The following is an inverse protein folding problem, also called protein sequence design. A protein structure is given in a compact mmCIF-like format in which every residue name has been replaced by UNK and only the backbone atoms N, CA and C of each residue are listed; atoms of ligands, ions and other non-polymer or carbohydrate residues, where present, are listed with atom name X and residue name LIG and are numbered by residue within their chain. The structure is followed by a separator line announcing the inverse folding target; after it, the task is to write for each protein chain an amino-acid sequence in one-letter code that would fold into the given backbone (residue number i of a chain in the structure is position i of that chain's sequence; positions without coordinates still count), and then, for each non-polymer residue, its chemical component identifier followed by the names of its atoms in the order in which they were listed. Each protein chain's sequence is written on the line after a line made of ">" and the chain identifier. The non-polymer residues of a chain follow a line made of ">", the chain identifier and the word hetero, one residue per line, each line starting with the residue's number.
data_IF_617631936431
#
_entry.id   IF_617631936431
#
_cell.length_a   1.000
_cell.length_b   1.000
_cell.length_c   1.000
_cell.angle_alpha   90.00
_cell.angle_beta   90.00
_cell.angle_gamma   90.00
#
_symmetry.space_group_name_H-M   'P 1'
#
loop_
_entity.id
_entity.type
_entity.pdbx_description
1 polymer ?
#
# COMPACT_ATOMS: atom_id res chain seq x y z
N UNK A 1 51.81 -18.46 8.81
CA UNK A 1 51.48 -18.95 9.61
C UNK A 1 49.86 -18.51 9.54
N UNK A 2 49.15 -19.06 8.52
CA UNK A 2 47.70 -18.33 8.34
C UNK A 2 46.96 -18.72 9.83
N UNK A 3 46.09 -17.69 10.05
CA UNK A 3 44.65 -17.98 10.47
C UNK A 3 44.02 -16.51 10.70
N UNK A 4 43.38 -15.79 9.85
CA UNK A 4 41.61 -15.35 9.37
C UNK A 4 40.99 -15.49 10.80
N UNK A 5 40.56 -14.36 10.56
CA UNK A 5 39.65 -13.36 11.73
C UNK A 5 38.56 -14.26 11.38
N UNK A 6 38.01 -14.74 11.93
CA UNK A 6 35.93 -14.94 11.61
C UNK A 6 35.38 -13.63 11.52
N UNK A 7 35.27 -12.56 10.83
CA UNK A 7 33.64 -11.52 11.12
C UNK A 7 32.74 -12.49 11.16
N UNK A 8 31.71 -12.46 12.00
CA UNK A 8 30.08 -13.56 12.24
C UNK A 8 29.59 -12.40 11.08
N UNK A 9 28.79 -13.28 10.07
CA UNK A 9 27.89 -12.30 9.37
C UNK A 9 26.38 -13.17 9.85
N UNK A 10 26.05 -12.40 11.05
CA UNK A 10 24.51 -12.49 11.43
C UNK A 10 23.29 -12.37 10.21
N UNK A 11 23.21 -13.47 9.33
CA UNK A 11 21.97 -13.34 8.44
C UNK A 11 21.32 -13.08 9.48
N UNK A 12 20.50 -12.21 9.63
CA UNK A 12 19.17 -11.61 10.31
C UNK A 12 17.48 -11.68 8.75
N UNK A 13 17.08 -13.63 8.78
CA UNK A 13 16.21 -13.70 8.24
C UNK A 13 15.37 -12.46 8.33
N UNK A 14 14.78 -11.66 7.82
CA UNK A 14 13.86 -10.75 7.47
C UNK A 14 12.54 -11.97 7.07
N UNK A 15 12.24 -12.39 8.30
CA UNK A 15 10.68 -13.12 8.08
C UNK A 15 10.23 -11.95 6.83
N UNK A 16 9.22 -12.53 5.83
CA UNK A 16 8.85 -12.31 4.93
C UNK A 16 7.14 -11.51 5.36
N UNK A 17 7.51 -10.54 6.19
CA UNK A 17 6.13 -9.61 6.65
C UNK A 17 5.17 -9.28 5.82
N UNK A 18 3.45 -9.66 5.66
CA UNK A 18 2.33 -9.17 5.17
C UNK A 18 2.64 -8.15 4.53
N UNK A 19 2.97 -8.11 3.34
CA UNK A 19 2.20 -6.74 2.79
C UNK A 19 0.82 -6.55 2.03
N UNK A 20 0.37 -5.61 3.03
CA UNK A 20 -0.76 -4.70 2.32
C UNK A 20 -1.44 -4.57 3.57
N UNK A 21 -1.01 -3.99 4.22
CA UNK A 21 -2.04 -2.81 5.23
C UNK A 21 -3.03 -2.21 4.47
N UNK A 22 -3.95 -2.56 4.40
CA UNK A 22 -4.79 -2.10 3.59
C UNK A 22 -5.79 -0.68 4.37
N UNK A 23 -5.26 -0.02 4.12
CA UNK A 23 -6.04 1.33 4.96
C UNK A 23 -7.66 1.42 5.56
N UNK A 24 -8.08 1.61 6.50
CA UNK A 24 -8.72 2.14 7.51
C UNK A 24 -8.68 2.77 7.88
N UNK A 25 -9.23 4.29 8.14
CA UNK A 25 -9.20 5.56 8.28
C UNK A 25 -8.57 5.52 10.00
N UNK A 26 -8.96 4.70 10.58
CA UNK A 26 -9.16 4.68 11.92
C UNK A 26 -7.26 3.75 12.52
N UNK A 27 -6.60 3.64 11.65
CA UNK A 27 -5.31 3.00 12.35
C UNK A 27 -5.66 1.28 12.06
N UNK A 28 -4.49 0.70 11.78
CA UNK A 28 -3.96 -0.63 11.29
C UNK A 28 -5.37 -1.73 12.35
N UNK A 29 -6.16 -2.25 11.79
CA UNK A 29 -6.76 -3.47 11.88
C UNK A 29 -6.07 -4.43 11.12
N UNK A 30 -5.00 -5.58 12.20
CA UNK A 30 -4.56 -6.39 12.45
C UNK A 30 -5.81 -7.72 12.51
N UNK A 31 -5.39 -8.60 11.71
CA UNK A 31 -6.76 -9.45 11.29
C UNK A 31 -5.90 -10.73 12.22
N UNK A 32 -6.54 -11.20 13.63
CA UNK A 32 -6.20 -12.09 14.05
C UNK A 32 -5.88 -13.55 13.00
N UNK A 33 -4.60 -13.63 13.03
CA UNK A 33 -4.38 -15.47 12.70
C UNK A 33 -4.40 -16.42 13.64
N UNK A 34 -5.63 -16.88 13.85
CA UNK A 34 -5.97 -17.94 14.62
C UNK A 34 -4.51 -19.20 14.41
N UNK A 35 -3.84 -18.83 15.64
CA UNK A 35 -2.72 -20.68 16.04
C UNK A 35 -3.30 -20.35 17.19
N UNK A 36 -3.86 -21.57 17.73
CA UNK A 36 -4.17 -22.32 18.77
C UNK A 36 -5.55 -21.50 19.63
N UNK A 37 -6.85 -21.74 19.32
CA UNK A 37 -7.83 -22.44 20.11
C UNK A 37 -9.21 -22.70 19.26
N UNK A 38 -9.06 -24.22 19.54
CA UNK A 38 -10.54 -24.75 18.79
C UNK A 38 -11.42 -24.52 19.83
N UNK A 39 -12.42 -23.76 18.74
CA UNK A 39 -14.07 -23.81 19.28
C UNK A 39 -14.76 -24.75 19.38
N UNK A 40 -15.09 -25.57 20.76
CA UNK A 40 -16.12 -26.66 20.76
C UNK A 40 -17.24 -25.89 20.94
N UNK A 41 -17.85 -25.22 19.80
CA UNK A 41 -19.13 -24.41 20.27
C UNK A 41 -20.52 -25.61 19.29
N UNK A 42 -21.04 -26.28 20.40
CA UNK A 42 -22.43 -27.10 19.24
C UNK A 42 -23.06 -26.77 18.34
N UNK A 43 -22.82 -26.78 17.39
CA UNK A 43 -23.53 -26.25 16.07
C UNK A 43 -24.80 -27.08 15.93
N UNK A 44 -26.24 -27.11 17.14
CA UNK A 44 -27.22 -27.68 17.11
C UNK A 44 -27.95 -26.34 16.63
N UNK A 45 -27.94 -25.78 15.39
CA UNK A 45 -29.32 -24.91 14.62
C UNK A 45 -29.66 -25.80 13.73
N UNK A 46 -30.80 -25.93 13.37
CA UNK A 46 -31.54 -26.39 12.48
C UNK A 46 -31.67 -25.24 11.33
N UNK A 47 -32.28 -25.77 10.32
CA UNK A 47 -32.32 -24.92 9.25
C UNK A 47 -33.79 -23.97 9.23
N UNK A 48 -34.00 -22.95 9.63
CA UNK A 48 -35.35 -22.65 9.32
C UNK A 48 -35.34 -21.28 10.07
N UNK A 49 -35.22 -19.99 9.45
CA UNK A 49 -35.59 -18.70 9.91
C UNK A 49 -34.75 -17.41 9.30
N UNK A 50 -35.85 -17.03 8.31
CA UNK A 50 -35.53 -16.35 7.20
C UNK A 50 -36.03 -14.88 8.34
N UNK A 51 -34.84 -14.48 9.28
CA UNK A 51 -34.99 -13.07 10.54
C UNK A 51 -35.25 -11.76 9.26
N UNK A 52 -36.34 -11.65 9.13
CA UNK A 52 -36.98 -10.40 8.92
C UNK A 52 -36.05 -9.01 9.71
N UNK A 53 -35.42 -8.38 9.48
CA UNK A 53 -34.27 -7.78 10.43
C UNK A 53 -35.50 -6.62 10.77
N UNK A 54 -35.49 -6.83 11.90
CA UNK A 54 -36.44 -5.67 12.74
C UNK A 54 -36.40 -4.10 12.39
N UNK A 55 -37.36 -3.60 12.22
CA UNK A 55 -36.81 -1.50 11.23
C UNK A 55 -36.11 -0.71 12.10
N UNK A 56 -36.42 -1.68 13.62
CA UNK A 56 -35.29 -0.65 14.83
C UNK A 56 -34.13 -0.65 14.45
N UNK A 57 -33.33 -2.51 14.29
CA UNK A 57 -32.42 -2.38 13.77
C UNK A 57 -32.21 -2.25 12.36
N UNK A 58 -32.53 -1.95 11.76
CA UNK A 58 -32.52 -1.71 10.15
C UNK A 58 -32.06 0.31 10.36
N UNK A 59 -32.73 1.16 10.84
CA UNK A 59 -32.75 2.08 11.37
C UNK A 59 -31.49 2.42 12.21
N UNK A 60 -30.85 1.58 13.21
CA UNK A 60 -29.72 1.48 14.03
C UNK A 60 -28.66 1.58 13.05
N UNK A 61 -28.66 0.56 11.87
CA UNK A 61 -27.82 0.26 11.09
C UNK A 61 -27.40 1.57 10.00
N UNK A 62 -28.66 1.78 9.70
CA UNK A 62 -28.33 3.30 8.96
C UNK A 62 -27.77 4.34 9.02
N UNK A 63 -28.21 4.80 10.45
CA UNK A 63 -27.18 5.82 11.73
C UNK A 63 -25.71 5.53 11.26
N UNK A 64 -25.26 4.02 11.75
CA UNK A 64 -23.79 4.10 11.86
C UNK A 64 -23.38 4.38 10.38
N UNK A 65 -23.94 3.59 9.40
CA UNK A 65 -23.32 3.97 7.98
C UNK A 65 -23.33 5.66 7.43
N UNK A 66 -24.44 6.20 8.21
CA UNK A 66 -24.64 7.60 7.95
C UNK A 66 -23.27 8.72 8.40
N UNK A 67 -22.84 8.34 9.90
CA UNK A 67 -22.08 8.78 10.85
C UNK A 67 -20.61 8.00 10.48
N UNK A 68 -20.76 7.39 9.75
CA UNK A 68 -19.46 6.64 9.05
C UNK A 68 -18.65 7.38 8.08
N UNK A 69 -20.15 7.73 6.98
CA UNK A 69 -19.96 8.37 5.63
C UNK A 69 -19.14 10.24 6.35
N UNK A 70 -20.26 10.91 7.06
CA UNK A 70 -19.71 12.13 7.47
C UNK A 70 -18.07 12.20 7.94
N UNK A 71 -17.75 10.94 8.74
CA UNK A 71 -16.10 10.67 9.32
C UNK A 71 -15.24 10.94 8.05
N UNK A 72 -15.79 9.95 7.05
CA UNK A 72 -14.74 10.23 5.79
C UNK A 72 -14.87 11.18 4.96
N UNK A 73 -15.82 12.08 5.22
CA UNK A 73 -15.88 12.99 4.76
C UNK A 73 -15.45 14.73 5.33
N UNK A 74 -14.79 14.09 6.53
CA UNK A 74 -13.84 14.86 7.15
C UNK A 74 -12.16 15.54 6.86
N UNK A 75 -12.04 14.56 6.05
CA UNK A 75 -10.60 14.67 5.37
C UNK A 75 -10.82 15.14 3.80
N UNK A 76 -9.97 16.30 3.63
CA UNK A 76 -10.01 16.90 2.72
C UNK A 76 -9.28 15.61 1.26
N UNK A 77 -10.32 15.86 0.32
CA UNK A 77 -9.75 14.91 -1.05
C UNK A 77 -8.55 15.12 -1.09
N UNK A 78 -7.80 16.63 -1.02
CA UNK A 78 -6.33 16.47 -1.90
C UNK A 78 -5.59 15.73 -0.64
N UNK A 79 -5.74 15.34 0.40
CA UNK A 79 -4.98 14.96 0.95
C UNK A 79 -5.09 13.41 0.70
N UNK A 80 -6.27 12.89 0.70
CA UNK A 80 -6.27 11.69 0.23
C UNK A 80 -5.54 11.03 -1.30
N UNK A 81 -5.81 12.16 -2.02
CA UNK A 81 -5.15 11.83 -3.48
C UNK A 81 -3.44 12.16 -3.50
N UNK A 82 -2.96 12.69 -2.54
CA UNK A 82 -1.73 13.26 -2.23
C UNK A 82 -1.38 12.24 -1.67
N UNK A 83 -1.46 11.40 -0.93
CA UNK A 83 -1.36 9.76 -0.52
C UNK A 83 -1.42 9.10 -1.26
N UNK A 84 -2.15 8.81 -2.55
CA UNK A 84 -2.29 8.30 -3.43
C UNK A 84 -0.82 8.37 -4.16
N UNK A 85 -0.84 9.44 -4.44
CA UNK A 85 0.43 9.95 -5.32
C UNK A 85 1.83 9.08 -4.72
N UNK A 86 2.02 9.35 -3.37
CA UNK A 86 3.13 8.45 -2.68
C UNK A 86 3.06 7.32 -3.37
N UNK A 87 1.55 6.70 -2.92
CA UNK A 87 1.65 5.34 -3.78
C UNK A 87 1.71 4.53 -4.45
N UNK A 88 1.77 5.95 -5.74
CA UNK A 88 2.15 5.60 -7.34
C UNK A 88 4.07 5.51 -7.57
N UNK A 89 4.29 6.15 -6.30
CA UNK A 89 5.93 6.82 -6.12
C UNK A 89 6.58 5.36 -5.67
N UNK A 90 6.18 4.74 -4.69
CA UNK A 90 6.61 3.66 -4.23
C UNK A 90 6.37 2.44 -4.83
N UNK A 91 5.46 2.16 -5.51
CA UNK A 91 4.96 0.98 -6.60
C UNK A 91 6.17 1.56 -8.06
N UNK A 92 6.68 2.50 -8.29
CA UNK A 92 7.37 2.95 -9.62
C UNK A 92 8.85 2.39 -8.56
N UNK A 93 8.93 2.83 -7.97
CA UNK A 93 10.73 2.43 -6.86
C UNK A 93 10.86 1.44 -6.64
N UNK A 94 9.47 0.12 -6.33
CA UNK A 94 9.62 -1.18 -6.16
C UNK A 94 10.41 -1.95 -7.55
N UNK A 95 9.42 -1.47 -8.83
CA UNK A 95 9.69 -2.11 -10.11
C UNK A 95 11.09 -1.77 -10.22
N UNK A 96 11.45 -0.65 -10.10
CA UNK A 96 12.69 -0.11 -9.92
C UNK A 96 14.21 -1.00 -9.57
N UNK A 97 13.88 -1.52 -7.97
CA UNK A 97 14.58 -2.07 -7.25
C UNK A 97 14.18 -3.36 -7.57
N UNK A 98 13.44 -4.13 -7.75
CA UNK A 98 13.46 -5.82 -7.93
C UNK A 98 15.11 -5.85 -9.45
N UNK A 99 15.19 -7.46 -9.28
CA UNK A 99 16.67 -7.87 -10.17
C UNK A 99 15.69 -9.37 -10.84
N UNK A 100 15.79 -9.15 -11.91
CA UNK A 100 15.99 -7.93 -12.99
C UNK A 100 15.02 -6.97 -12.60
N UNK A 101 15.35 -5.07 -13.10
CA UNK A 101 14.57 -4.33 -12.74
C UNK A 101 13.49 -4.28 -14.12
N UNK A 102 12.25 -4.01 -13.41
CA UNK A 102 10.90 -4.23 -14.42
C UNK A 102 10.76 -3.07 -15.10
N UNK A 103 11.39 -2.25 -16.18
CA UNK A 103 10.84 -0.94 -16.67
C UNK A 103 9.28 -0.85 -17.08
N UNK A 104 8.88 -1.70 -17.64
CA UNK A 104 7.75 -1.75 -18.61
C UNK A 104 6.92 -1.16 -17.02
N UNK A 105 6.82 -2.34 -16.04
CA UNK A 105 5.93 -1.58 -15.23
C UNK A 105 6.22 -0.08 -14.23
N UNK A 106 7.41 -0.50 -14.20
CA UNK A 106 7.75 0.81 -13.34
C UNK A 106 7.01 2.55 -14.01
N UNK A 107 7.38 2.34 -15.14
CA UNK A 107 7.00 3.59 -15.98
C UNK A 107 5.27 3.72 -16.51
N UNK A 108 4.46 3.52 -15.97
CA UNK A 108 2.89 3.42 -15.96
C UNK A 108 2.50 4.15 -14.51
N UNK A 109 3.43 3.59 -12.90
CA UNK A 109 3.25 4.46 -11.94
C UNK A 109 3.94 5.97 -12.11
N UNK A 110 5.00 6.10 -12.73
CA UNK A 110 5.57 7.02 -13.37
C UNK A 110 5.25 8.35 -13.91
N UNK A 111 4.21 7.67 -15.03
CA UNK A 111 3.61 8.17 -15.92
C UNK A 111 2.31 9.18 -15.32
N UNK A 112 1.65 8.25 -14.56
CA UNK A 112 0.77 8.52 -14.04
C UNK A 112 0.57 9.60 -12.48
N UNK A 113 2.20 9.16 -12.37
CA UNK A 113 2.23 10.63 -11.11
C UNK A 113 2.51 11.19 -11.63
N UNK A 114 3.05 11.81 -12.95
CA UNK A 114 2.85 12.57 -13.90
C UNK A 114 2.26 13.90 -13.97
N UNK A 115 1.13 12.90 -14.98
CA UNK A 115 -0.64 13.95 -14.91
C UNK A 115 -0.55 14.01 -13.71
N UNK A 116 -0.99 13.73 -12.32
CA UNK A 116 -1.56 14.34 -11.15
C UNK A 116 -0.85 15.30 -10.99
N UNK A 117 0.49 15.32 -10.80
CA UNK A 117 1.14 15.97 -10.06
C UNK A 117 1.41 17.42 -10.86
N UNK A 118 1.47 17.24 -12.35
CA UNK A 118 1.83 18.07 -13.39
C UNK A 118 0.49 19.39 -13.72
N UNK A 119 -0.75 18.40 -13.66
CA UNK A 119 -1.99 18.78 -13.91
C UNK A 119 -2.60 19.63 -12.70
N UNK A 120 -2.69 18.84 -11.37
CA UNK A 120 -3.35 19.38 -10.49
C UNK A 120 -2.49 20.48 -9.77
N UNK A 121 -1.61 20.89 -9.97
CA UNK A 121 -0.73 21.64 -9.38
C UNK A 121 -1.05 22.01 -8.10
N UNK A 122 -0.89 23.26 -7.56
CA UNK A 122 -1.74 24.02 -6.02
C UNK A 122 -2.70 23.42 -5.55
N UNK A 123 -3.87 22.47 -6.16
CA UNK A 123 -4.49 22.04 -5.58
C UNK A 123 -4.17 20.57 -4.82
N UNK A 124 -2.94 20.23 -5.13
CA UNK A 124 -1.92 19.52 -4.16
C UNK A 124 -1.41 20.20 -2.73
N UNK A 125 -1.73 19.27 -1.90
CA UNK A 125 -0.74 19.73 -0.88
C UNK A 125 0.80 19.44 -0.77
N UNK A 126 1.74 20.07 -0.44
CA UNK A 126 3.32 19.99 -0.63
C UNK A 126 3.24 19.17 -2.15
N UNK A 127 2.56 20.41 -3.06
CA UNK A 127 2.82 19.95 -4.20
C UNK A 127 4.42 20.12 -4.57
N UNK A 128 5.16 21.22 -4.34
CA UNK A 128 6.65 21.53 -4.68
C UNK A 128 7.06 20.23 -4.21
N UNK A 129 6.96 19.47 -3.03
CA UNK A 129 7.67 18.07 -2.43
C UNK A 129 7.61 16.68 -3.24
N UNK A 130 6.38 17.12 -3.80
CA UNK A 130 5.86 15.71 -5.16
C UNK A 130 6.54 15.97 -6.30
N UNK A 131 6.35 17.07 -6.51
CA UNK A 131 7.01 17.39 -7.50
C UNK A 131 8.15 17.46 -7.89
N UNK A 132 9.14 17.06 -6.82
CA UNK A 132 10.62 16.70 -6.62
C UNK A 132 10.76 15.53 -6.53
N UNK A 133 9.62 15.02 -5.87
CA UNK A 133 9.70 13.10 -5.81
C UNK A 133 9.18 12.44 -7.37
N UNK A 134 9.18 13.29 -8.25
CA UNK A 134 8.57 13.03 -9.43
C UNK A 134 9.77 12.85 -10.03
N UNK A 135 10.69 14.07 -9.92
CA UNK A 135 11.89 14.66 -10.87
C UNK A 135 12.84 13.17 -10.12
N UNK A 136 12.88 13.20 -8.88
CA UNK A 136 13.78 11.94 -8.65
C UNK A 136 13.42 10.80 -9.09
N UNK A 137 12.59 10.51 -9.22
CA UNK A 137 11.66 9.26 -9.80
C UNK A 137 12.11 8.82 -11.37
N UNK A 138 11.95 9.76 -11.80
CA UNK A 138 12.16 9.70 -13.25
C UNK A 138 13.95 9.77 -13.38
N UNK A 139 14.53 10.43 -12.79
CA UNK A 139 16.17 10.34 -12.64
C UNK A 139 16.11 8.72 -12.40
N UNK A 140 16.15 8.07 -11.23
CA UNK A 140 16.08 7.18 -11.09
C UNK A 140 15.94 5.63 -12.46
N UNK A 141 14.48 6.29 -12.90
CA UNK A 141 14.25 5.33 -13.94
C UNK A 141 15.21 5.08 -15.35
N UNK A 142 15.78 6.33 -15.64
CA UNK A 142 16.64 6.88 -16.69
C UNK A 142 18.13 6.18 -16.38
N UNK A 143 18.76 6.47 -15.20
CA UNK A 143 19.60 5.63 -14.82
C UNK A 143 19.99 4.12 -14.74
N UNK A 144 18.40 3.19 -14.26
CA UNK A 144 18.58 2.18 -14.06
C UNK A 144 17.93 1.70 -15.83
N UNK A 145 17.35 2.50 -16.69
CA UNK A 145 17.55 1.59 -17.58
C UNK A 145 18.45 1.94 -18.44
N UNK A 146 19.64 3.00 -18.15
CA UNK A 146 20.82 2.67 -18.98
C UNK A 146 22.00 1.43 -18.58
N UNK A 147 21.53 1.53 -17.06
CA UNK A 147 22.25 0.16 -16.68
C UNK A 147 21.70 -1.37 -17.41
N UNK A 148 20.73 -1.25 -17.17
CA UNK A 148 20.13 -2.81 -18.05
C UNK A 148 20.59 -2.68 -19.31
N UNK A 149 20.45 -1.66 -20.20
CA UNK A 149 20.68 -1.59 -21.53
C UNK A 149 22.12 -2.31 -21.54
N UNK A 150 23.18 -1.39 -20.47
CA UNK A 150 24.66 -1.72 -20.67
C UNK A 150 24.60 -3.21 -20.33
N UNK A 151 24.13 -3.73 -19.50
CA UNK A 151 24.22 -5.23 -19.11
C UNK A 151 23.52 -6.30 -20.12
N UNK A 152 22.96 -6.15 -21.08
CA UNK A 152 22.91 -6.81 -22.75
C UNK A 152 23.73 -6.81 -23.62
N UNK A 153 24.61 -5.75 -23.65
CA UNK A 153 25.56 -5.89 -24.99
C UNK A 153 27.39 -6.30 -23.99
N UNK A 154 27.00 -7.04 -23.16
CA UNK A 154 27.89 -7.61 -22.56
C UNK A 154 27.63 -8.97 -22.63
#
# INVERSE_FOLDING_TARGET
>A
MHSQQRFGVELSTCKRGTVSSFWTPSGEHEVPTDSDETPTTNLSNEPGGESEIDPETTAAMEQQLREAQEQLLSVPASQIVANHIIGLFELAALHLRVDPPDLEEARLPIDAMGVLVEQLGDQLPEHQTLTAALHQIRLAYVEVQNQTQGNLDE
#
